data_IF_973065217151
#
_entry.id   IF_973065217151
#
_cell.length_a   1.000
_cell.length_b   1.000
_cell.length_c   1.000
_cell.angle_alpha   90.00
_cell.angle_beta   90.00
_cell.angle_gamma   90.00
#
_symmetry.space_group_name_H-M   'P 1'
#
loop_
_entity.id
_entity.type
_entity.pdbx_description
1 polymer ?
#
# COMPACT_ATOMS: atom_id res chain seq x y z
N UNK A 1 20.16 -28.40 -6.56
CA UNK A 1 18.81 -27.30 -5.92
C UNK A 1 19.19 -26.36 -7.42
N UNK A 2 17.87 -26.44 -8.30
CA UNK A 2 18.31 -25.82 -9.31
C UNK A 2 17.72 -24.38 -8.84
N UNK A 3 18.34 -23.38 -9.54
CA UNK A 3 18.02 -22.00 -8.91
C UNK A 3 17.10 -21.49 -9.77
N UNK A 4 15.88 -21.08 -8.68
CA UNK A 4 14.43 -20.84 -8.66
C UNK A 4 14.21 -19.63 -9.67
N UNK A 5 15.26 -19.08 -10.29
CA UNK A 5 15.11 -18.22 -11.23
C UNK A 5 15.88 -18.53 -12.80
N UNK A 6 15.79 -19.49 -12.38
CA UNK A 6 16.25 -20.02 -14.13
C UNK A 6 15.16 -20.52 -15.32
N UNK A 7 14.41 -19.47 -15.53
CA UNK A 7 12.75 -19.83 -16.21
C UNK A 7 12.29 -17.78 -16.61
N UNK A 8 12.79 -17.20 -16.16
CA UNK A 8 11.93 -15.86 -16.66
C UNK A 8 12.64 -14.85 -17.54
N UNK A 9 12.43 -15.30 -18.78
CA UNK A 9 12.98 -14.94 -20.17
C UNK A 9 12.18 -14.06 -21.14
N UNK A 10 10.98 -13.94 -20.44
CA UNK A 10 9.50 -13.65 -21.19
C UNK A 10 8.65 -11.85 -20.54
N UNK A 11 9.51 -11.53 -19.93
CA UNK A 11 8.75 -9.72 -19.46
C UNK A 11 9.67 -9.09 -20.47
N UNK A 12 9.60 -8.15 -20.88
CA UNK A 12 9.85 -7.42 -21.85
C UNK A 12 10.71 -5.86 -20.85
N UNK A 13 11.86 -5.64 -20.79
CA UNK A 13 12.33 -4.67 -19.81
C UNK A 13 11.15 -3.62 -20.04
N UNK A 14 10.70 -3.08 -18.69
CA UNK A 14 9.92 -1.71 -18.85
C UNK A 14 10.53 -0.59 -18.66
N UNK A 15 10.07 0.35 -19.24
CA UNK A 15 10.86 1.68 -19.43
C UNK A 15 11.56 2.48 -18.56
N UNK A 16 12.07 2.76 -18.36
CA UNK A 16 13.18 3.27 -16.90
C UNK A 16 12.30 4.44 -16.44
N UNK A 17 13.08 4.10 -14.90
CA UNK A 17 12.28 5.07 -13.59
C UNK A 17 12.20 6.49 -14.20
N UNK A 18 11.34 7.76 -13.94
CA UNK A 18 11.60 9.21 -14.11
C UNK A 18 11.67 9.07 -12.41
N UNK A 19 12.75 9.75 -11.87
CA UNK A 19 12.69 9.90 -10.84
C UNK A 19 11.65 11.02 -10.77
N UNK A 20 10.64 11.05 -9.60
CA UNK A 20 9.95 12.01 -9.08
C UNK A 20 10.55 13.29 -7.74
N UNK A 21 11.31 13.90 -8.71
CA UNK A 21 12.10 14.04 -7.81
C UNK A 21 10.86 15.54 -7.14
N UNK A 22 11.22 15.82 -5.78
CA UNK A 22 10.59 16.57 -5.10
C UNK A 22 8.89 16.77 -5.29
N UNK A 23 8.22 15.65 -5.08
CA UNK A 23 6.78 15.44 -5.28
C UNK A 23 6.64 13.99 -4.16
N UNK A 24 5.85 14.10 -3.26
CA UNK A 24 5.18 12.86 -2.75
C UNK A 24 4.94 11.80 -3.53
N UNK A 25 5.09 10.19 -3.46
CA UNK A 25 4.59 9.02 -4.07
C UNK A 25 3.70 8.79 -2.92
N UNK A 26 2.77 8.53 -3.21
CA UNK A 26 1.83 8.01 -2.68
C UNK A 26 1.46 6.41 -2.54
N UNK A 27 1.62 5.97 -1.66
CA UNK A 27 1.47 4.70 -1.35
C UNK A 27 3.34 3.97 -0.86
N UNK A 28 3.96 4.78 -0.99
CA UNK A 28 5.53 4.62 -1.03
C UNK A 28 5.81 4.60 0.61
N UNK A 29 6.47 3.96 1.09
CA UNK A 29 6.78 4.60 2.27
C UNK A 29 7.39 5.62 2.40
N UNK A 30 7.82 6.50 3.42
CA UNK A 30 7.91 8.17 3.28
C UNK A 30 9.91 8.19 3.08
N UNK A 31 10.54 7.28 3.84
CA UNK A 31 11.66 6.86 3.92
C UNK A 31 11.83 6.02 2.30
N UNK A 32 11.65 6.75 1.42
CA UNK A 32 12.39 5.65 0.01
C UNK A 32 13.58 4.91 0.02
N UNK A 33 13.16 3.69 0.00
CA UNK A 33 14.26 3.29 0.74
C UNK A 33 14.69 2.02 1.74
N UNK A 34 13.42 1.95 2.51
CA UNK A 34 13.30 0.71 3.68
C UNK A 34 12.55 -0.29 3.37
N UNK A 35 13.06 -1.18 2.60
CA UNK A 35 13.30 -2.76 2.84
C UNK A 35 12.38 -3.43 3.95
N UNK A 36 12.63 -2.48 5.18
CA UNK A 36 12.73 -3.39 6.56
C UNK A 36 11.68 -2.73 7.67
N UNK A 37 11.45 -1.40 7.59
CA UNK A 37 10.40 -0.62 8.23
C UNK A 37 9.12 -1.34 8.45
N UNK A 38 8.86 -2.49 8.76
CA UNK A 38 7.94 -3.62 9.81
C UNK A 38 6.85 -3.82 8.60
N UNK A 39 7.38 -3.33 7.18
CA UNK A 39 6.42 -4.03 6.04
C UNK A 39 6.21 -5.30 5.95
N UNK A 40 4.40 -5.46 6.39
CA UNK A 40 4.58 -7.36 6.02
C UNK A 40 3.91 -7.51 4.87
N UNK A 41 4.44 -8.82 4.29
CA UNK A 41 3.80 -9.86 3.31
C UNK A 41 2.55 -10.24 3.31
N UNK A 42 1.77 -10.22 2.33
CA UNK A 42 0.59 -10.84 2.55
C UNK A 42 0.20 -11.64 1.23
N UNK A 43 -0.30 -13.00 1.44
CA UNK A 43 -0.47 -13.25 -0.06
C UNK A 43 -2.10 -12.87 -0.93
N UNK A 44 -2.10 -12.27 -1.66
CA UNK A 44 -3.68 -12.24 -2.42
C UNK A 44 -4.40 -13.37 -2.43
N UNK A 45 -5.59 -13.51 -1.57
CA UNK A 45 -6.46 -14.54 -1.51
C UNK A 45 -7.48 -14.12 -2.89
N UNK A 46 -8.77 -15.04 -3.17
CA UNK A 46 -9.74 -14.70 -3.64
C UNK A 46 -9.84 -13.48 -4.67
N UNK A 47 -8.77 -12.57 -4.44
CA UNK A 47 -8.73 -11.56 -4.94
C UNK A 47 -8.24 -11.32 -6.17
N UNK A 48 -8.06 -10.26 -7.85
CA UNK A 48 -8.00 -10.69 -8.95
C UNK A 48 -6.28 -9.58 -8.21
N UNK A 49 -4.98 -10.00 -8.76
CA UNK A 49 -4.06 -8.87 -8.01
C UNK A 49 -3.82 -7.87 -8.86
N UNK A 50 -3.80 -8.16 -10.06
CA UNK A 50 -4.00 -6.78 -11.26
C UNK A 50 -5.01 -5.79 -11.07
N UNK A 51 -5.99 -5.99 -10.12
CA UNK A 51 -6.76 -4.88 -9.49
C UNK A 51 -6.19 -4.16 -8.40
N UNK A 52 -5.21 -4.25 -8.06
CA UNK A 52 -5.31 -3.96 -6.34
C UNK A 52 -4.39 -3.42 -6.51
N UNK A 53 -4.01 -1.88 -6.47
CA UNK A 53 -3.24 -0.68 -6.88
C UNK A 53 -2.22 -0.52 -5.08
N UNK A 54 -0.89 0.15 -4.95
CA UNK A 54 -0.33 1.07 -4.07
C UNK A 54 -1.69 2.01 -3.63
N UNK A 55 -1.64 2.18 -2.19
CA UNK A 55 -2.58 2.71 -1.68
C UNK A 55 -4.31 2.27 -1.69
N UNK A 56 -4.27 0.90 -1.79
CA UNK A 56 -5.71 0.53 -2.44
C UNK A 56 -5.60 0.04 -0.50
N UNK A 57 -6.47 -0.05 0.04
CA UNK A 57 -6.95 -0.40 1.49
C UNK A 57 -7.48 -1.99 1.14
N UNK A 58 -7.37 -2.42 1.94
CA UNK A 58 -7.61 -4.03 2.55
C UNK A 58 -8.40 -4.32 3.58
N UNK A 59 -8.92 -5.62 3.66
CA UNK A 59 -9.09 -6.51 4.63
C UNK A 59 -7.78 -7.71 5.28
N UNK A 60 -7.50 -7.74 6.01
CA UNK A 60 -6.46 -9.02 6.33
C UNK A 60 -6.55 -9.99 6.86
N UNK A 61 -6.82 -11.26 6.47
CA UNK A 61 -7.22 -12.60 6.88
C UNK A 61 -6.46 -13.42 7.54
N UNK A 62 -6.14 -13.58 8.55
CA UNK A 62 -4.83 -14.39 9.46
C UNK A 62 -5.25 -15.44 9.31
N UNK A 63 -5.14 -16.55 8.78
CA UNK A 63 -5.13 -18.25 8.88
C UNK A 63 -4.55 -18.61 9.66
N UNK A 64 -3.76 -17.96 10.67
CA UNK A 64 -2.90 -18.68 11.28
C UNK A 64 -4.24 -19.23 12.76
N UNK A 65 -4.21 -20.61 12.93
CA UNK A 65 -5.14 -21.03 14.19
C UNK A 65 -4.63 -20.48 15.26
N UNK A 66 -3.12 -20.76 15.57
CA UNK A 66 -2.29 -20.83 16.74
C UNK A 66 -2.60 -19.11 17.24
N UNK A 67 -3.13 -18.58 16.61
CA UNK A 67 -2.81 -17.15 17.06
C UNK A 67 -3.68 -16.44 17.37
N UNK A 68 -5.24 -16.68 17.48
CA UNK A 68 -6.54 -16.27 17.86
C UNK A 68 -6.77 -16.41 19.06
N UNK A 69 -6.51 -15.47 19.98
CA UNK A 69 -7.11 -15.23 21.56
C UNK A 69 -6.24 -14.62 22.15
N UNK A 70 -4.93 -14.11 22.21
CA UNK A 70 -3.86 -12.76 22.62
C UNK A 70 -3.45 -12.04 22.25
N UNK A 71 -3.65 -11.18 22.80
CA UNK A 71 -3.73 -9.31 22.49
C UNK A 71 -1.85 -9.01 22.13
N UNK A 72 -1.39 -10.26 22.16
CA UNK A 72 0.19 -9.88 21.54
C UNK A 72 -0.21 -11.30 20.32
N UNK A 73 -0.28 -10.93 19.08
CA UNK A 73 0.52 -11.75 18.08
C UNK A 73 2.15 -12.04 17.92
N UNK A 74 2.55 -12.82 19.23
CA UNK A 74 3.73 -13.36 19.36
C UNK A 74 3.68 -14.40 18.07
N UNK A 75 4.57 -14.49 16.96
CA UNK A 75 4.61 -15.41 16.61
C UNK A 75 4.42 -14.75 14.65
N UNK A 76 4.96 -13.52 14.55
CA UNK A 76 4.94 -12.82 13.41
C UNK A 76 5.23 -14.32 11.97
N UNK A 77 4.48 -14.84 11.56
CA UNK A 77 4.65 -15.22 10.22
C UNK A 77 4.17 -14.80 8.95
N UNK A 78 4.96 -14.13 8.29
CA UNK A 78 4.34 -13.32 6.72
C UNK A 78 4.10 -14.23 5.87
N UNK A 79 3.82 -15.56 6.32
CA UNK A 79 3.68 -16.63 4.55
C UNK A 79 1.79 -16.88 5.13
N UNK A 80 1.09 -16.44 6.39
CA UNK A 80 -0.02 -16.99 6.93
C UNK A 80 -1.18 -16.35 6.31
N UNK A 81 -0.72 -14.65 6.52
CA UNK A 81 -1.44 -13.51 6.47
C UNK A 81 -2.01 -13.76 4.61
N UNK A 82 -3.20 -13.46 4.65
CA UNK A 82 -4.48 -13.55 3.21
C UNK A 82 -4.88 -11.92 2.91
N UNK A 83 -5.43 -11.69 2.52
CA UNK A 83 -6.19 -10.37 1.75
C UNK A 83 -7.33 -11.05 1.38
N UNK A 84 -8.11 -10.31 2.31
CA UNK A 84 -9.44 -11.15 2.35
C UNK A 84 -10.14 -10.56 0.95
N UNK A 85 -10.49 -9.11 0.51
CA UNK A 85 -10.79 -8.11 -0.15
C UNK A 85 -10.20 -6.72 -0.08
N UNK A 86 -10.43 -6.40 -1.25
CA UNK A 86 -10.46 -4.92 -1.01
C UNK A 86 -11.45 -4.32 -0.24
N UNK A 87 -11.39 -3.02 0.09
CA UNK A 87 -12.77 -2.62 1.00
C UNK A 87 -13.16 -2.11 -0.12
N UNK A 88 -14.67 -1.85 0.17
CA UNK A 88 -15.44 -1.48 -0.92
C UNK A 88 -16.63 -0.94 -0.24
N UNK A 89 -17.12 -1.14 0.79
CA UNK A 89 -18.27 -0.48 1.73
C UNK A 89 -17.57 0.34 2.84
N UNK A 90 -18.62 1.09 3.08
CA UNK A 90 -18.19 2.07 4.36
C UNK A 90 -18.17 1.22 5.73
N UNK A 91 -18.63 -0.12 5.81
CA UNK A 91 -19.02 -1.05 6.63
C UNK A 91 -17.70 -1.83 6.97
N UNK A 92 -16.76 -2.02 5.89
CA UNK A 92 -15.72 -2.96 5.89
C UNK A 92 -14.77 -2.23 7.05
N UNK A 93 -14.04 -3.31 7.53
CA UNK A 93 -13.07 -3.07 8.50
C UNK A 93 -12.02 -2.86 7.93
N UNK A 94 -10.72 -1.77 7.68
CA UNK A 94 -9.65 -1.50 7.33
C UNK A 94 -8.62 -2.11 7.90
N UNK A 95 -7.53 -3.31 7.50
CA UNK A 95 -6.99 -3.77 8.46
C UNK A 95 -5.29 -3.12 7.92
N UNK A 96 -5.46 -2.56 6.86
CA UNK A 96 -3.89 -2.20 5.99
C UNK A 96 -4.13 -1.28 4.77
N UNK A 97 -2.80 -1.02 3.95
CA UNK A 97 -3.00 -0.48 3.34
C UNK A 97 -2.22 -1.36 2.13
N UNK A 98 -2.50 -1.81 0.66
CA UNK A 98 -1.61 -1.90 -0.38
C UNK A 98 0.07 -1.25 -0.29
N UNK A 99 1.09 -1.58 -0.20
CA UNK A 99 2.41 -0.56 -0.55
C UNK A 99 2.76 -0.84 -1.25
N UNK A 100 3.34 -0.30 -2.17
CA UNK A 100 4.38 0.33 -3.63
C UNK A 100 5.38 -1.09 -3.48
N UNK A 101 5.98 -1.97 -3.57
CA UNK A 101 7.17 -2.58 -3.75
C UNK A 101 8.59 -1.87 -4.33
N UNK A 102 9.50 -1.67 -3.79
CA UNK A 102 10.51 -0.79 -4.22
C UNK A 102 11.05 -1.67 -5.22
N UNK A 103 11.01 -2.99 -5.24
CA UNK A 103 11.50 -3.88 -6.25
C UNK A 103 10.83 -4.01 -7.47
N UNK A 104 9.42 -3.14 -7.41
CA UNK A 104 8.45 -2.91 -8.76
C UNK A 104 9.12 -1.97 -9.94
N UNK A 105 10.26 -1.60 -8.92
CA UNK A 105 10.76 -0.20 -9.54
C UNK A 105 12.08 -0.45 -10.51
N UNK A 106 12.25 -0.16 -11.74
CA UNK A 106 13.26 -0.19 -12.56
C UNK A 106 13.86 0.61 -12.96
N UNK A 107 15.27 -0.02 -11.65
CA UNK A 107 16.72 0.67 -12.33
C UNK A 107 16.88 1.61 -13.32
N UNK A 108 18.07 3.13 -13.00
CA UNK A 108 18.44 3.38 -15.18
C UNK A 108 19.02 2.20 -15.15
N UNK A 109 19.14 1.10 -15.11
CA UNK A 109 20.18 0.31 -16.37
C UNK A 109 18.71 -1.19 -16.50
N UNK A 110 17.84 -0.69 -15.84
CA UNK A 110 16.83 -1.53 -16.26
C UNK A 110 16.32 -3.06 -15.67
N UNK A 111 16.75 -2.87 -14.49
CA UNK A 111 16.80 -3.94 -13.64
C UNK A 111 15.48 -3.39 -12.72
N UNK A 112 14.69 -3.70 -12.73
CA UNK A 112 13.29 -3.81 -11.41
C UNK A 112 13.71 -5.50 -11.22
N UNK A 113 13.17 -5.33 -9.88
CA UNK A 113 12.23 -6.39 -8.92
C UNK A 113 11.14 -6.73 -9.44
N UNK A 114 11.00 -7.68 -10.57
CA UNK A 114 9.64 -8.25 -11.01
C UNK A 114 8.74 -8.82 -9.81
N UNK A 115 7.51 -7.97 -9.98
CA UNK A 115 6.70 -9.28 -8.54
C UNK A 115 6.91 -10.53 -9.35
N UNK A 116 6.12 -11.12 -7.92
CA UNK A 116 6.47 -12.71 -7.88
C UNK A 116 5.14 -13.09 -8.60
N UNK A 117 4.97 -14.19 -9.55
CA UNK A 117 4.22 -14.41 -9.89
C UNK A 117 2.77 -15.03 -9.19
N UNK A 118 3.03 -15.16 -7.87
CA UNK A 118 1.95 -15.86 -6.88
C UNK A 118 2.23 -14.96 -6.05
N UNK A 119 1.33 -13.71 -5.94
CA UNK A 119 0.53 -12.84 -4.88
C UNK A 119 1.25 -12.91 -3.74
N UNK A 120 2.22 -11.97 -4.00
CA UNK A 120 3.01 -11.68 -2.72
C UNK A 120 3.04 -10.13 -2.78
N UNK A 121 2.10 -9.27 -1.83
CA UNK A 121 2.20 -7.59 -2.06
C UNK A 121 2.35 -7.04 -0.30
N UNK A 122 3.48 -6.63 -0.68
CA UNK A 122 3.82 -5.37 0.73
C UNK A 122 2.22 -4.48 0.99
N UNK A 123 2.50 -4.77 2.14
CA UNK A 123 1.56 -4.00 3.10
C UNK A 123 2.05 -3.21 4.44
N UNK A 124 1.41 -2.12 4.39
CA UNK A 124 1.72 -1.17 5.65
C UNK A 124 0.31 -1.62 6.94
N UNK A 125 0.55 -2.25 7.64
CA UNK A 125 -0.76 -2.92 8.62
C UNK A 125 -0.71 -1.24 9.55
N UNK A 126 -2.11 -1.44 9.80
CA UNK A 126 -2.33 -0.42 10.61
C UNK A 126 -1.95 -0.87 12.17
N UNK A 127 -1.43 0.04 12.83
CA UNK A 127 -0.82 -0.27 14.11
C UNK A 127 1.34 -0.32 13.86
N UNK A 128 1.14 -0.63 12.80
CA UNK A 128 2.97 -0.83 12.63
C UNK A 128 3.67 0.25 12.73
N UNK A 129 3.14 1.50 12.78
CA UNK A 129 4.46 2.52 13.05
C UNK A 129 4.64 3.11 11.55
N UNK A 130 4.36 2.81 10.38
CA UNK A 130 4.99 2.76 8.92
C UNK A 130 4.88 4.38 8.66
N UNK A 131 5.68 5.22 8.21
CA UNK A 131 5.24 6.01 7.25
C UNK A 131 5.04 6.25 6.15
N UNK A 132 3.21 6.49 5.75
CA UNK A 132 3.42 6.00 4.05
C UNK A 132 2.34 7.60 3.72
N UNK A 133 2.85 7.67 2.43
CA UNK A 133 1.84 8.98 1.78
C UNK A 133 0.45 8.13 1.48
N UNK A 134 -0.76 8.63 1.52
CA UNK A 134 -1.99 7.91 1.04
C UNK A 134 -2.27 9.06 0.22
N UNK A 135 -3.16 8.69 -0.68
CA UNK A 135 -4.17 9.74 -1.60
C UNK A 135 -4.90 10.31 -0.41
N UNK A 136 -5.67 11.93 -0.60
CA UNK A 136 -6.55 12.22 0.26
C UNK A 136 -7.04 13.14 -0.74
N UNK A 137 -8.40 13.52 -0.07
CA UNK A 137 -8.81 14.91 -0.26
C UNK A 137 -8.67 16.30 0.04
N UNK A 138 -8.74 17.21 -0.75
CA UNK A 138 -8.30 18.78 -0.52
C UNK A 138 -9.08 19.17 1.16
N UNK A 139 -9.61 18.52 1.21
CA UNK A 139 -10.17 19.18 2.33
C UNK A 139 -9.57 18.68 3.93
N UNK A 140 -8.22 17.87 3.91
CA UNK A 140 -7.57 17.86 4.74
C UNK A 140 -6.24 19.04 5.29
N UNK A 141 -6.39 19.83 3.87
CA UNK A 141 -5.51 21.21 3.79
C UNK A 141 -5.54 21.73 5.09
N UNK A 142 -4.89 22.06 6.21
CA UNK A 142 -4.37 23.15 7.57
C UNK A 142 -5.39 22.17 8.65
N UNK A 143 -5.69 20.91 8.31
CA UNK A 143 -6.32 20.20 9.35
C UNK A 143 -5.62 19.75 10.77
N UNK A 144 -6.16 19.80 11.47
CA UNK A 144 -5.01 19.58 13.09
C UNK A 144 -4.38 17.89 12.91
N UNK A 145 -2.91 17.52 13.32
CA UNK A 145 -3.09 16.23 13.38
C UNK A 145 -3.48 15.43 14.19
N UNK A 146 -4.30 15.43 15.38
CA UNK A 146 -5.21 15.02 15.89
C UNK A 146 -6.51 14.52 15.14
N UNK A 147 -6.97 15.10 14.07
CA UNK A 147 -8.20 14.68 13.54
C UNK A 147 -8.52 13.24 12.90
N UNK A 148 -9.79 12.59 13.29
CA UNK A 148 -10.27 11.72 12.68
C UNK A 148 -10.51 11.19 11.44
N UNK A 149 -9.18 10.58 10.95
CA UNK A 149 -9.17 9.79 9.14
C UNK A 149 -10.12 9.37 8.99
N UNK A 150 -10.90 8.97 7.67
CA UNK A 150 -11.76 7.91 7.00
C UNK A 150 -11.29 7.86 5.62
N UNK A 151 -11.52 6.55 5.25
CA UNK A 151 -11.34 6.49 4.20
C UNK A 151 -12.92 6.85 2.83
N UNK A 152 -12.60 7.40 1.87
CA UNK A 152 -13.68 7.27 1.03
C UNK A 152 -13.62 6.37 -0.19
N UNK A 153 -14.42 4.95 0.23
CA UNK A 153 -14.38 3.96 -0.85
C UNK A 153 -14.76 4.64 -2.33
N UNK A 154 -15.43 5.31 -2.57
CA UNK A 154 -15.71 6.14 -3.51
C UNK A 154 -15.41 6.73 -4.37
N UNK A 155 -14.63 7.58 -3.85
CA UNK A 155 -13.19 8.29 -4.56
C UNK A 155 -11.86 7.92 -4.15
N UNK A 156 -11.53 7.21 -3.74
CA UNK A 156 -10.08 6.31 -2.97
C UNK A 156 -9.34 7.24 -2.49
N UNK A 157 -10.16 8.15 -1.64
CA UNK A 157 -8.79 9.20 -1.14
C UNK A 157 -9.33 8.81 0.50
N UNK A 158 -8.35 9.44 1.30
CA UNK A 158 -8.49 10.01 2.76
C UNK A 158 -9.12 11.39 2.94
N UNK A 159 -10.37 11.17 3.57
CA UNK A 159 -11.21 12.75 4.13
C UNK A 159 -11.45 12.59 5.32
N UNK A 160 -11.76 13.50 5.94
CA UNK A 160 -12.39 14.39 7.04
C UNK A 160 -13.62 13.76 7.51
N UNK A 161 -14.39 13.35 5.97
CA UNK A 161 -15.50 13.29 5.95
C UNK A 161 -16.17 11.78 6.53
N UNK A 162 -17.07 11.84 7.78
CA UNK A 162 -17.63 10.28 8.04
C UNK A 162 -19.05 9.90 7.16
N UNK A 163 -19.58 10.49 6.17
CA UNK A 163 -20.69 9.91 5.54
C UNK A 163 -20.18 9.24 4.17
N UNK A 164 -20.55 8.01 4.64
CA UNK A 164 -20.13 6.77 3.37
C UNK A 164 -18.52 6.76 3.56
N UNK A 165 -18.24 6.90 4.59
CA UNK A 165 -16.83 6.37 4.85
C UNK A 165 -16.60 5.57 5.31
N UNK A 166 -15.04 4.94 5.87
CA UNK A 166 -14.63 3.61 6.53
C UNK A 166 -14.33 4.49 7.72
N UNK A 167 -14.14 4.39 8.78
CA UNK A 167 -13.59 4.78 10.27
C UNK A 167 -12.28 3.97 10.19
N UNK A 168 -10.99 5.39 9.77
CA UNK A 168 -9.47 4.66 9.77
C UNK A 168 -9.54 4.61 11.47
N UNK A 169 -9.51 3.60 12.15
CA UNK A 169 -8.45 3.50 13.83
C UNK A 169 -7.44 3.13 13.60
N UNK A 170 -6.35 3.66 14.62
CA UNK A 170 -5.19 4.08 14.61
C UNK A 170 -4.39 5.00 13.75
N UNK A 171 -4.56 4.96 12.44
CA UNK A 171 -4.02 6.04 11.40
C UNK A 171 -3.74 7.37 11.79
N UNK A 172 -2.11 7.83 11.86
CA UNK A 172 -2.13 9.08 12.52
C UNK A 172 -1.95 10.22 11.29
N UNK A 173 -2.43 10.85 11.19
CA UNK A 173 -1.99 12.55 9.96
C UNK A 173 -0.66 12.23 11.03
N UNK A 174 0.23 13.06 10.29
CA UNK A 174 1.82 13.61 10.05
C UNK A 174 2.06 15.24 9.50
N UNK A 175 1.66 14.96 8.13
CA UNK A 175 1.12 16.54 7.41
C UNK A 175 0.36 17.18 7.28
N UNK A 176 0.64 18.45 6.69
CA UNK A 176 -0.63 18.82 5.70
C UNK A 176 -0.56 18.47 4.49
N UNK A 177 -1.69 18.27 3.42
CA UNK A 177 -2.26 17.88 1.78
C UNK A 177 -0.72 18.03 1.43
N UNK A 178 0.16 17.27 0.37
CA UNK A 178 1.09 17.86 -0.42
C UNK A 178 0.79 17.46 -2.15
N UNK A 179 0.97 18.31 -3.32
CA UNK A 179 0.86 17.27 -4.06
C UNK A 179 1.71 16.32 -4.56
N UNK A 180 1.44 15.08 -4.94
CA UNK A 180 2.04 14.26 -5.16
C UNK A 180 2.06 12.88 -6.62
N UNK A 181 2.44 12.02 -6.42
CA UNK A 181 2.36 11.48 -7.70
C UNK A 181 1.27 9.33 -7.34
N UNK A 182 0.32 9.33 -7.81
CA UNK A 182 0.38 7.84 -7.82
C UNK A 182 0.90 6.63 -9.18
N UNK A 183 0.97 5.76 -9.09
CA UNK A 183 1.10 5.12 -10.33
C UNK A 183 -0.26 4.55 -10.49
N UNK A 184 -0.07 4.46 -12.12
CA UNK A 184 -1.35 4.50 -12.82
C UNK A 184 -1.13 2.82 -13.80
N UNK A 185 -1.79 2.27 -13.69
CA UNK A 185 -1.77 0.63 -13.75
C UNK A 185 -2.03 0.50 -15.33
N UNK A 186 -1.14 0.44 -16.34
CA UNK A 186 -0.91 0.54 -18.10
C UNK A 186 -0.34 -1.18 -18.39
N UNK A 187 -0.98 -1.67 -18.97
CA UNK A 187 -0.27 -2.72 -20.12
C UNK A 187 1.14 -2.94 -19.91
N UNK A 188 1.68 -2.22 -20.74
CA UNK A 188 3.10 -2.60 -20.91
C UNK A 188 4.08 -1.05 -19.77
N UNK A 189 3.44 -0.14 -19.14
CA UNK A 189 4.01 1.16 -19.14
C UNK A 189 3.48 1.67 -17.78
N UNK A 190 4.79 2.24 -16.83
CA UNK A 190 4.25 2.49 -15.25
C UNK A 190 3.92 4.27 -15.62
N UNK A 191 3.15 4.82 -15.87
CA UNK A 191 2.36 6.15 -15.74
C UNK A 191 1.97 6.19 -14.14
N UNK A 192 2.24 8.05 -14.37
CA UNK A 192 2.02 8.63 -12.90
C UNK A 192 1.12 9.53 -13.45
N UNK A 193 0.01 9.40 -12.18
CA UNK A 193 -1.08 10.57 -11.80
C UNK A 193 -1.03 11.48 -10.83
N UNK A 194 -1.35 12.84 -11.24
CA UNK A 194 -1.36 13.73 -10.23
C UNK A 194 -2.21 13.84 -8.68
N UNK A 195 -2.27 13.61 -7.92
CA UNK A 195 -2.92 13.53 -7.08
C UNK A 195 -2.05 14.73 -5.54
N UNK A 196 -3.22 14.41 -4.75
CA UNK A 196 -2.93 15.53 -3.10
C UNK A 196 -2.83 13.96 -2.48
N UNK A 197 -1.48 13.84 -1.86
CA UNK A 197 -1.10 13.14 -0.74
C UNK A 197 -1.17 13.56 0.72
N UNK A 198 -1.65 12.64 1.84
CA UNK A 198 -1.08 13.40 3.00
C UNK A 198 0.03 12.38 3.50
N UNK A 199 1.06 12.59 4.47
CA UNK A 199 1.84 11.67 5.53
C UNK A 199 1.17 11.26 6.49
N UNK A 200 1.34 9.54 6.56
CA UNK A 200 0.50 9.62 7.90
C UNK A 200 1.23 7.87 8.34
N UNK A 201 1.07 7.86 9.73
CA UNK A 201 1.80 7.10 10.38
C UNK A 201 0.61 6.07 10.65
N UNK A 202 0.31 4.55 9.59
CA UNK A 202 -0.22 3.42 10.16
C UNK A 202 -0.30 2.83 11.39
#
# INVERSE_FOLDING_TARGET
>A
MDNIYAGNTGLAKGNAFSSATGVALCGFVQNQYDLSANTLQAKIGSLEPNTLLPCTPVVIKNDNTEANGTDNMTGFNPKTFVINKAVAASSDVIDGFILESPQNMVDNSGNGGLPLPHGIVPIGKIGSGIQVFLPCNANLVGVALSTALYWDPTNNELTTSNTSTCALTGVQLLSSVVNGKKRKLNVDTVEWTDVTCVLVKL
#
